data_IF_790033865962
#
_entry.id   IF_790033865962
#
_cell.length_a   1.000
_cell.length_b   1.000
_cell.length_c   1.000
_cell.angle_alpha   90.00
_cell.angle_beta   90.00
_cell.angle_gamma   90.00
#
_symmetry.space_group_name_H-M   'P 1'
#
loop_
_entity.id
_entity.type
_entity.pdbx_description
1 polymer ?
#
# COMPACT_ATOMS: atom_id res chain seq x y z
N UNK A 1 -27.72 32.76 -14.39
CA UNK A 1 -26.95 31.53 -14.05
C UNK A 1 -28.66 30.56 -13.22
N UNK A 2 -28.65 29.66 -13.50
CA UNK A 2 -29.83 28.97 -12.70
C UNK A 2 -28.81 28.53 -11.31
N UNK A 3 -29.97 28.97 -10.53
CA UNK A 3 -29.30 28.72 -8.79
C UNK A 3 -28.57 27.37 -8.73
N UNK A 4 -28.88 26.59 -9.31
CA UNK A 4 -29.26 24.99 -9.23
C UNK A 4 -27.90 24.24 -10.13
N UNK A 5 -27.39 24.77 -11.16
CA UNK A 5 -26.26 24.51 -11.56
C UNK A 5 -24.75 24.45 -10.21
N UNK A 6 -24.75 25.62 -9.60
CA UNK A 6 -23.32 25.29 -8.67
C UNK A 6 -23.35 23.83 -7.41
N UNK A 7 -24.72 23.67 -7.31
CA UNK A 7 -24.55 22.79 -6.60
C UNK A 7 -24.57 21.14 -6.90
N UNK A 8 -25.13 21.41 -8.25
CA UNK A 8 -25.22 20.07 -9.46
C UNK A 8 -23.72 19.86 -9.71
N UNK A 9 -22.88 20.90 -9.93
CA UNK A 9 -21.67 20.10 -10.36
C UNK A 9 -20.67 20.57 -9.00
N UNK A 10 -21.03 20.85 -7.90
CA UNK A 10 -20.25 20.55 -6.72
C UNK A 10 -20.79 18.75 -6.22
N UNK A 11 -21.94 18.33 -6.57
CA UNK A 11 -22.31 17.15 -6.46
C UNK A 11 -21.60 15.68 -7.21
N UNK A 12 -21.56 16.54 -8.68
CA UNK A 12 -20.73 15.71 -9.60
C UNK A 12 -19.63 15.81 -9.34
N UNK A 13 -18.44 16.66 -8.97
CA UNK A 13 -17.56 16.67 -8.65
C UNK A 13 -17.08 15.55 -7.03
N UNK A 14 -17.72 15.61 -6.08
CA UNK A 14 -17.66 14.84 -5.16
C UNK A 14 -18.06 13.23 -5.36
N UNK A 15 -18.81 12.87 -6.31
CA UNK A 15 -19.26 11.54 -6.99
C UNK A 15 -17.82 10.92 -7.92
N UNK A 16 -17.45 12.15 -8.51
CA UNK A 16 -16.29 11.98 -9.06
C UNK A 16 -14.84 11.48 -8.31
N UNK A 17 -14.84 12.19 -7.53
CA UNK A 17 -13.64 11.54 -6.48
C UNK A 17 -13.95 10.47 -6.20
N UNK A 18 -15.34 10.18 -5.38
CA UNK A 18 -15.86 9.00 -4.92
C UNK A 18 -15.58 8.01 -6.24
N UNK A 19 -16.12 8.20 -6.91
CA UNK A 19 -15.87 6.92 -8.02
C UNK A 19 -14.30 6.73 -8.41
N UNK A 20 -13.52 7.80 -8.52
CA UNK A 20 -12.17 7.54 -8.84
C UNK A 20 -11.46 6.68 -7.88
N UNK A 21 -11.81 6.53 -6.32
CA UNK A 21 -11.21 5.73 -5.24
C UNK A 21 -11.99 4.42 -5.64
N UNK A 22 -13.43 4.03 -5.84
CA UNK A 22 -13.10 2.88 -6.14
C UNK A 22 -13.65 2.13 -7.57
N UNK A 23 -12.47 3.15 -8.62
CA UNK A 23 -12.17 2.49 -10.05
C UNK A 23 -10.95 2.08 -9.42
N UNK A 24 -10.19 2.25 -8.83
CA UNK A 24 -9.01 1.19 -8.10
C UNK A 24 -9.10 -0.43 -8.16
N UNK A 25 -10.40 -0.39 -8.01
CA UNK A 25 -10.66 -2.16 -7.81
C UNK A 25 -11.51 -2.62 -9.13
N UNK A 26 -11.87 -1.62 -10.37
CA UNK A 26 -12.02 -1.67 -11.24
C UNK A 26 -11.01 -2.34 -12.55
N UNK A 27 -10.07 -1.02 -12.30
CA UNK A 27 -9.13 -0.81 -13.47
C UNK A 27 -7.40 -0.72 -12.93
N UNK A 28 -7.15 -1.66 -11.48
CA UNK A 28 -6.44 -1.88 -10.99
C UNK A 28 -5.70 -3.53 -11.10
N UNK A 29 -4.63 -3.59 -10.64
CA UNK A 29 -4.24 -4.77 -10.80
C UNK A 29 -3.87 -5.34 -9.64
N UNK A 30 -4.03 -6.72 -9.04
CA UNK A 30 -4.14 -6.86 -7.87
C UNK A 30 -2.41 -7.65 -7.76
N UNK A 31 -2.25 -7.54 -6.71
CA UNK A 31 -0.84 -7.76 -6.15
C UNK A 31 -0.90 -8.52 -4.92
N UNK A 32 -0.01 -9.58 -4.37
CA UNK A 32 0.59 -10.47 -3.07
C UNK A 32 1.69 -9.80 -3.05
N UNK A 33 2.18 -9.29 -1.70
CA UNK A 33 3.28 -8.58 -1.03
C UNK A 33 3.60 -9.67 -0.22
N UNK A 34 4.79 -10.20 0.31
CA UNK A 34 5.25 -10.62 1.35
C UNK A 34 5.06 -9.61 2.67
N UNK A 35 4.58 -9.79 3.32
CA UNK A 35 4.79 -8.80 4.56
C UNK A 35 4.88 -9.60 5.89
N UNK A 36 5.77 -9.21 6.83
CA UNK A 36 5.64 -9.42 8.17
C UNK A 36 5.30 -8.21 9.25
N UNK A 37 5.08 -9.00 10.29
CA UNK A 37 4.41 -8.00 11.32
C UNK A 37 5.73 -7.02 11.85
N UNK A 38 5.34 -5.39 12.23
CA UNK A 38 6.71 -4.85 12.74
C UNK A 38 5.77 -4.34 14.32
N UNK A 39 6.18 -4.38 15.00
CA UNK A 39 6.05 -4.22 16.45
C UNK A 39 6.37 -2.63 17.17
N UNK A 40 5.64 -1.43 16.90
CA UNK A 40 5.50 -0.81 17.76
C UNK A 40 4.20 -0.35 18.43
N UNK A 41 4.65 -0.39 19.75
CA UNK A 41 3.53 -0.40 21.09
C UNK A 41 2.50 0.91 20.45
N UNK A 42 1.36 0.50 20.88
CA UNK A 42 0.23 1.70 21.04
C UNK A 42 -1.13 1.34 21.36
N UNK A 43 -1.38 1.57 22.57
CA UNK A 43 -2.59 1.28 23.19
C UNK A 43 -3.87 2.06 22.79
N UNK A 44 -4.14 2.61 22.22
CA UNK A 44 -5.04 3.25 21.47
C UNK A 44 -5.85 2.97 20.29
N UNK A 45 -5.39 2.43 19.38
CA UNK A 45 -5.97 2.33 17.78
C UNK A 45 -6.34 0.98 17.57
N UNK A 46 -7.62 0.44 17.93
CA UNK A 46 -7.56 -1.09 18.10
C UNK A 46 -7.50 -2.00 17.60
N UNK A 47 -7.58 -3.03 17.11
CA UNK A 47 -6.88 -3.88 16.93
C UNK A 47 -6.33 -3.79 14.92
N UNK A 48 -5.21 -3.78 14.68
CA UNK A 48 -4.62 -3.54 13.47
C UNK A 48 -3.02 -4.42 13.76
N UNK A 49 -2.54 -4.64 12.84
CA UNK A 49 -1.42 -5.29 12.46
C UNK A 49 -0.29 -4.24 11.54
N UNK A 50 0.88 -3.81 12.22
CA UNK A 50 1.84 -2.93 11.29
C UNK A 50 2.57 -3.90 10.69
N UNK A 51 2.95 -3.80 9.31
CA UNK A 51 3.38 -4.82 7.97
C UNK A 51 4.74 -3.72 7.56
N UNK A 52 5.84 -4.62 7.35
CA UNK A 52 7.02 -4.57 6.85
C UNK A 52 6.95 -4.89 5.52
N UNK A 53 7.77 -4.53 4.27
CA UNK A 53 7.69 -5.32 3.09
C UNK A 53 9.38 -5.58 2.85
N UNK A 54 9.82 -6.72 2.88
CA UNK A 54 11.09 -7.43 2.91
C UNK A 54 11.54 -6.96 1.31
N UNK A 55 10.77 -7.39 0.13
CA UNK A 55 11.01 -7.45 -1.13
C UNK A 55 11.24 -5.62 -1.31
N UNK A 56 10.51 -5.15 -0.89
CA UNK A 56 10.41 -3.57 -1.48
C UNK A 56 11.63 -2.71 -0.39
N UNK A 57 12.20 -3.14 0.54
CA UNK A 57 13.10 -2.72 1.77
C UNK A 57 14.46 -3.22 0.73
N UNK A 58 14.51 -4.80 0.26
CA UNK A 58 15.70 -4.64 -0.52
C UNK A 58 15.82 -4.12 -1.82
N UNK A 59 14.84 -3.87 -2.56
CA UNK A 59 14.49 -2.79 -3.75
C UNK A 59 15.59 -1.79 -3.36
N UNK A 60 15.10 -1.25 -2.20
CA UNK A 60 15.39 0.04 -2.44
C UNK A 60 17.03 0.37 -1.71
N UNK A 61 17.72 -0.91 -1.05
CA UNK A 61 18.94 -1.07 -0.49
C UNK A 61 20.02 -1.11 -2.20
N UNK A 62 19.10 -2.04 -2.97
CA UNK A 62 19.87 -2.59 -4.51
C UNK A 62 19.77 -1.19 -4.97
N UNK A 63 18.63 -0.44 -5.30
CA UNK A 63 18.73 1.09 -5.86
C UNK A 63 19.68 1.86 -4.85
N UNK A 64 20.68 1.68 -3.98
CA UNK A 64 21.52 2.53 -3.66
C UNK A 64 20.72 3.79 -2.70
N UNK A 65 19.56 4.11 -2.67
CA UNK A 65 18.69 4.92 -1.98
C UNK A 65 19.19 5.71 -1.12
N UNK A 66 19.14 6.93 -0.89
CA UNK A 66 20.12 7.15 0.77
C UNK A 66 18.82 7.27 1.69
N UNK A 67 19.43 7.25 3.09
CA UNK A 67 18.09 7.88 4.54
C UNK A 67 17.87 9.09 3.77
N UNK A 68 15.85 9.21 4.26
CA UNK A 68 15.53 10.38 4.50
C UNK A 68 15.00 11.01 2.74
N UNK A 69 15.22 9.91 1.81
CA UNK A 69 15.04 10.30 0.12
C UNK A 69 13.31 10.02 0.12
N UNK A 70 12.80 10.33 -0.51
CA UNK A 70 11.39 9.54 -1.28
C UNK A 70 11.84 8.74 -2.22
N UNK A 71 11.00 7.42 -2.09
CA UNK A 71 11.24 6.45 -3.16
C UNK A 71 10.05 6.84 -4.07
N UNK A 72 10.30 6.49 -5.63
CA UNK A 72 8.85 6.03 -6.17
C UNK A 72 9.20 4.88 -6.86
N UNK A 73 8.17 4.12 -6.98
CA UNK A 73 8.34 2.11 -7.07
C UNK A 73 7.12 1.49 -8.01
N UNK A 74 7.50 1.34 -8.77
CA UNK A 74 6.26 0.11 -9.47
C UNK A 74 6.28 -1.11 -8.94
N UNK A 75 5.42 -2.13 -9.26
CA UNK A 75 5.39 -3.51 -8.80
C UNK A 75 4.96 -4.36 -9.85
N UNK A 76 5.70 -5.41 -10.31
CA UNK A 76 4.95 -5.94 -11.62
C UNK A 76 5.11 -7.46 -10.45
N UNK A 77 4.47 -8.41 -11.24
CA UNK A 77 4.55 -9.89 -11.02
C UNK A 77 5.80 -10.90 -10.99
N UNK A 78 5.89 -11.33 -9.83
CA UNK A 78 7.17 -11.83 -9.70
C UNK A 78 6.86 -13.62 -10.31
N UNK A 79 7.81 -14.55 -10.73
CA UNK A 79 7.83 -15.64 -11.06
C UNK A 79 6.77 -16.86 -10.07
N UNK A 80 7.60 -15.77 -8.70
CA UNK A 80 6.88 -16.88 -7.74
C UNK A 80 5.37 -16.66 -6.97
N UNK A 81 4.67 -15.75 -8.00
CA UNK A 81 3.33 -15.23 -7.98
C UNK A 81 2.68 -13.74 -6.54
N UNK A 82 4.14 -13.48 -6.14
CA UNK A 82 4.65 -12.50 -5.57
C UNK A 82 4.96 -11.13 -6.06
N UNK A 83 4.70 -9.92 -5.19
CA UNK A 83 4.99 -8.59 -6.39
C UNK A 83 6.30 -8.91 -6.32
N UNK A 84 7.12 -7.89 -7.06
CA UNK A 84 8.23 -7.76 -7.36
C UNK A 84 8.58 -5.78 -7.40
N UNK A 85 9.57 -5.59 -6.93
CA UNK A 85 9.66 -4.04 -7.29
C UNK A 85 10.42 -4.00 -8.79
N UNK A 86 9.61 -3.48 -9.81
CA UNK A 86 10.25 -3.41 -11.56
C UNK A 86 11.13 -2.21 -11.47
N UNK A 87 10.68 -1.39 -10.64
CA UNK A 87 11.30 -0.14 -11.18
C UNK A 87 11.40 1.18 -9.93
N UNK A 88 12.34 1.46 -9.14
CA UNK A 88 12.51 2.71 -8.09
C UNK A 88 13.66 3.49 -8.16
N UNK A 89 13.04 4.46 -8.08
CA UNK A 89 13.73 6.12 -8.52
C UNK A 89 13.47 6.77 -7.33
N UNK A 90 14.43 8.30 -6.94
CA UNK A 90 13.93 9.31 -6.64
C UNK A 90 12.92 10.38 -7.01
N UNK A 91 12.64 9.98 -8.62
CA UNK A 91 12.14 11.17 -9.26
C UNK A 91 10.71 10.29 -9.41
N UNK A 92 9.43 11.01 -9.52
CA UNK A 92 8.10 10.85 -9.90
C UNK A 92 8.20 10.45 -11.14
N UNK A 93 7.32 9.28 -11.37
CA UNK A 93 6.60 8.92 -12.81
C UNK A 93 5.61 8.25 -12.73
N UNK A 94 4.51 8.53 -13.46
CA UNK A 94 3.38 8.26 -14.00
C UNK A 94 3.25 6.41 -13.50
N UNK A 95 1.81 6.76 -11.75
CA UNK A 95 1.53 5.69 -11.63
C UNK A 95 2.39 5.11 -10.79
N UNK A 96 3.50 5.65 -10.28
CA UNK A 96 4.58 5.34 -9.00
C UNK A 96 3.96 5.31 -7.88
N UNK A 97 3.79 4.48 -6.82
CA UNK A 97 3.92 4.29 -5.68
C UNK A 97 4.95 5.02 -5.37
N UNK A 98 4.62 5.75 -3.72
CA UNK A 98 5.43 6.10 -2.94
C UNK A 98 5.81 6.21 -1.56
N UNK A 99 6.90 6.19 -1.38
CA UNK A 99 7.55 6.43 0.15
C UNK A 99 8.42 6.70 0.75
N UNK A 100 8.70 7.00 2.30
CA UNK A 100 10.08 7.42 2.64
C UNK A 100 11.26 6.01 2.83
N UNK A 101 12.18 6.01 2.55
CA UNK A 101 13.14 5.14 3.10
C UNK A 101 14.16 5.98 3.94
N UNK A 102 13.87 4.98 4.91
CA UNK A 102 14.32 5.56 6.68
C UNK A 102 15.45 4.33 7.23
N UNK A 103 16.21 4.29 7.43
CA UNK A 103 17.03 3.43 8.48
C UNK A 103 17.07 1.54 7.76
N UNK A 104 16.67 1.50 6.63
CA UNK A 104 16.61 0.30 5.71
C UNK A 104 15.45 -0.36 5.33
N UNK A 105 14.74 0.73 5.73
CA UNK A 105 12.83 0.48 5.66
C UNK A 105 12.30 1.43 4.66
N UNK A 106 11.34 0.88 3.87
CA UNK A 106 9.94 1.68 2.91
C UNK A 106 9.67 1.82 3.80
N UNK A 107 9.26 3.04 3.97
CA UNK A 107 7.83 3.53 5.16
C UNK A 107 6.74 3.98 3.66
N UNK A 108 5.47 3.19 3.60
CA UNK A 108 4.40 3.20 2.45
C UNK A 108 3.53 3.84 3.35
N UNK A 109 2.58 4.93 3.61
CA UNK A 109 1.43 5.50 4.24
C UNK A 109 0.56 4.93 4.36
N UNK A 110 0.19 4.28 3.51
CA UNK A 110 -0.88 3.38 2.85
C UNK A 110 -1.07 1.98 2.92
N UNK A 111 0.06 1.39 3.42
CA UNK A 111 -0.10 -0.10 3.20
C UNK A 111 1.17 -0.75 4.43
N UNK A 112 1.48 0.21 5.31
CA UNK A 112 1.68 0.22 6.74
C UNK A 112 1.14 -0.54 7.89
N UNK A 113 -0.53 -0.14 7.98
CA UNK A 113 -1.44 -0.41 8.77
C UNK A 113 -2.35 -1.41 8.33
N UNK A 114 -2.32 -2.35 8.80
CA UNK A 114 -3.56 -3.48 7.98
C UNK A 114 -4.64 -3.62 9.26
N UNK A 115 -5.90 -2.34 9.15
CA UNK A 115 -7.00 -2.92 10.07
C UNK A 115 -8.10 -4.13 10.16
N UNK A 116 -7.84 -5.59 10.96
CA UNK A 116 -8.37 -6.42 11.05
C UNK A 116 -9.26 -6.96 11.62
N UNK A 117 -9.80 -7.70 11.80
CA UNK A 117 -11.25 -7.95 12.99
C UNK A 117 -10.87 -8.30 14.28
N UNK A 118 -11.44 -7.98 15.12
CA UNK A 118 -11.62 -8.47 16.22
C UNK A 118 -10.96 -9.75 16.76
N UNK A 119 -9.97 -10.05 17.81
CA UNK A 119 -9.64 -11.08 18.02
C UNK A 119 -8.44 -11.61 17.26
N UNK A 120 -8.05 -11.16 15.94
CA UNK A 120 -7.34 -11.78 14.70
C UNK A 120 -6.12 -10.90 15.66
N UNK A 121 -5.78 -9.81 15.77
CA UNK A 121 -4.62 -9.15 15.73
C UNK A 121 -3.30 -9.80 16.19
N UNK A 122 -3.39 -10.13 17.64
CA UNK A 122 -2.37 -11.03 18.01
C UNK A 122 -1.78 -12.48 17.13
N UNK A 123 -3.05 -13.09 16.82
CA UNK A 123 -2.68 -14.27 15.86
C UNK A 123 -1.44 -13.59 14.65
N UNK A 124 -2.13 -12.48 13.86
CA UNK A 124 -1.04 -12.33 12.98
C UNK A 124 0.28 -11.72 13.17
N UNK A 125 0.04 -10.61 14.38
CA UNK A 125 1.05 -10.26 15.11
C UNK A 125 2.39 -11.82 15.55
N UNK A 126 1.94 -12.39 16.04
CA UNK A 126 2.74 -13.66 15.99
C UNK A 126 2.94 -14.00 14.75
N UNK A 127 2.20 -14.23 13.63
CA UNK A 127 3.26 -15.06 12.77
C UNK A 127 4.09 -14.44 11.87
N UNK A 128 4.87 -14.88 11.75
CA UNK A 128 6.57 -14.25 11.03
C UNK A 128 6.29 -14.33 9.61
N UNK A 129 5.22 -14.92 8.76
CA UNK A 129 5.22 -15.08 7.35
C UNK A 129 3.48 -14.40 6.87
N UNK A 130 3.31 -13.26 6.55
CA UNK A 130 1.94 -12.67 6.04
C UNK A 130 1.93 -12.87 4.32
N UNK A 131 1.01 -12.60 3.97
CA UNK A 131 0.98 -12.53 2.57
C UNK A 131 -0.33 -11.31 2.34
N UNK A 132 0.13 -9.91 1.68
CA UNK A 132 -0.61 -8.85 1.57
C UNK A 132 -1.13 -8.84 0.55
N UNK A 133 -2.64 -8.85 0.36
CA UNK A 133 -3.14 -9.05 -1.10
C UNK A 133 -3.89 -6.98 -1.49
N UNK A 134 -3.07 -6.36 -2.44
CA UNK A 134 -3.17 -5.38 -2.62
C UNK A 134 -3.42 -4.76 -4.22
N UNK A 135 -4.47 -4.01 -4.61
CA UNK A 135 -4.51 -3.08 -5.74
C UNK A 135 -4.07 -2.18 -5.60
N UNK A 136 -3.10 -2.09 -6.95
CA UNK A 136 -2.82 -0.75 -7.23
C UNK A 136 -3.53 -0.27 -8.59
N UNK A 137 -3.88 0.80 -8.47
CA UNK A 137 -4.22 1.52 -9.60
C UNK A 137 -2.83 1.90 -10.49
N UNK A 138 -3.42 2.52 -11.71
CA UNK A 138 -2.39 2.60 -12.82
C UNK A 138 -2.24 4.32 -12.90
N UNK A 139 -2.72 4.84 -11.90
CA UNK A 139 -2.65 6.31 -11.36
C UNK A 139 -1.76 6.09 -10.21
N UNK A 140 -1.60 5.42 -9.79
CA UNK A 140 -0.82 5.00 -8.09
C UNK A 140 -0.94 4.99 -6.82
N UNK A 141 -2.61 4.72 -6.78
CA UNK A 141 -3.25 4.61 -5.50
C UNK A 141 -2.77 3.11 -5.13
N UNK A 142 -2.92 2.59 -3.66
CA UNK A 142 -2.60 1.68 -3.82
C UNK A 142 -4.14 1.64 -2.38
N UNK A 143 -4.44 -0.18 -2.75
CA UNK A 143 -5.81 -0.15 -1.64
C UNK A 143 -5.52 -1.78 -1.13
N UNK A 144 -5.34 -1.90 0.28
CA UNK A 144 -4.98 -3.05 0.97
C UNK A 144 -6.74 -4.19 0.63
N UNK A 145 -6.89 -4.92 0.32
CA UNK A 145 -7.83 -5.81 0.52
C UNK A 145 -8.05 -7.17 1.58
N UNK A 146 -6.95 -7.55 1.91
CA UNK A 146 -6.75 -8.68 2.75
C UNK A 146 -5.48 -9.26 3.40
N UNK A 147 -5.02 -9.44 4.28
CA UNK A 147 -4.36 -9.87 5.26
C UNK A 147 -4.08 -11.40 5.90
N UNK A 148 -3.23 -12.43 5.33
CA UNK A 148 -3.50 -13.64 5.81
C UNK A 148 -2.31 -14.21 5.92
N UNK A 149 -1.90 -15.18 7.21
CA UNK A 149 -0.93 -15.92 7.21
C UNK A 149 -0.41 -16.63 5.78
N UNK A 150 0.87 -16.42 5.42
CA UNK A 150 1.20 -17.18 4.15
C UNK A 150 1.81 -18.41 4.80
N UNK A 151 1.29 -19.98 4.01
CA UNK A 151 1.71 -21.21 4.74
C UNK A 151 2.66 -21.20 3.55
N UNK A 152 4.18 -21.85 4.33
CA UNK A 152 5.27 -22.52 3.40
C UNK A 152 4.89 -23.18 2.41
#
# INVERSE_FOLDING_TARGET
>A
MKKWLLPILQTVAVVGILLSYFATSWFGDEFVLRAEPFDPWDPFYGEYVLLQYPDINQAAKDSKIKDGETVYFSLTQGEDGYAAVDRMETSDFLGALHGQYWGGQVSVSNLEQFYVEQGQGLALEEAVDLKATIYVSPWGTIRPMNLEKRDE
#
